data_IF_139063081201
#
_entry.id   IF_139063081201
#
_cell.length_a   1.000
_cell.length_b   1.000
_cell.length_c   1.000
_cell.angle_alpha   90.00
_cell.angle_beta   90.00
_cell.angle_gamma   90.00
#
_symmetry.space_group_name_H-M   'P 1'
#
loop_
_entity.id
_entity.type
_entity.pdbx_description
1 polymer ?
#
# COMPACT_ATOMS: atom_id res chain seq x y z
N UNK A 1 27.12 -15.00 3.17
CA UNK A 1 26.68 -14.14 3.84
C UNK A 1 25.09 -14.19 4.03
N UNK A 2 24.88 -14.07 5.39
CA UNK A 2 23.04 -14.46 5.72
C UNK A 2 22.33 -13.41 6.01
N UNK A 3 21.52 -12.81 4.79
CA UNK A 3 20.43 -11.69 5.09
C UNK A 3 19.69 -11.87 5.77
N UNK A 4 19.44 -10.57 7.15
CA UNK A 4 18.18 -10.42 7.85
C UNK A 4 17.48 -9.68 7.40
N UNK A 5 16.36 -9.95 7.74
CA UNK A 5 14.75 -9.16 7.57
C UNK A 5 14.77 -8.44 8.64
N UNK A 6 14.88 -8.99 9.94
CA UNK A 6 14.90 -8.21 10.84
C UNK A 6 14.91 -6.54 10.89
N UNK A 7 13.68 -5.85 11.45
CA UNK A 7 13.29 -4.43 11.08
C UNK A 7 12.89 -4.16 12.59
N UNK A 8 13.14 -2.70 12.91
CA UNK A 8 12.97 -1.69 14.00
C UNK A 8 11.65 -1.02 13.39
N UNK A 9 10.37 -1.31 14.28
CA UNK A 9 9.37 -0.31 14.20
C UNK A 9 9.14 -0.08 15.57
N UNK A 10 9.19 1.63 15.46
CA UNK A 10 8.48 2.15 16.67
C UNK A 10 9.45 1.79 18.21
N UNK A 11 10.86 1.45 17.63
CA UNK A 11 11.77 0.71 18.86
C UNK A 11 11.07 -0.63 18.97
N UNK A 12 10.36 -1.53 18.24
CA UNK A 12 9.86 -2.96 18.32
C UNK A 12 11.18 -3.37 17.79
N UNK A 13 11.39 -4.34 17.65
CA UNK A 13 12.05 -5.35 16.69
C UNK A 13 11.07 -6.36 16.20
N UNK A 14 11.05 -6.27 14.69
CA UNK A 14 10.36 -7.51 14.06
C UNK A 14 11.07 -8.69 13.15
N UNK A 15 10.70 -10.09 13.27
CA UNK A 15 11.45 -10.88 12.73
C UNK A 15 11.80 -10.61 10.94
N UNK A 16 10.44 -10.03 10.49
CA UNK A 16 10.73 -9.65 9.02
C UNK A 16 9.35 -8.50 9.09
N UNK A 17 9.44 -7.78 7.68
CA UNK A 17 9.01 -6.51 7.61
C UNK A 17 7.33 -6.75 7.71
N UNK A 18 7.00 -7.86 7.34
CA UNK A 18 5.35 -8.36 7.09
C UNK A 18 4.06 -8.75 7.94
N UNK A 19 3.33 -7.71 8.48
CA UNK A 19 2.25 -7.86 9.38
C UNK A 19 0.74 -7.65 8.58
N UNK A 20 0.22 -8.66 9.17
CA UNK A 20 -1.09 -8.76 8.56
C UNK A 20 -2.26 -7.33 8.97
N UNK A 21 -2.92 -6.65 8.42
CA UNK A 21 -3.64 -5.59 8.11
C UNK A 21 -4.81 -5.54 8.81
N UNK A 22 -5.34 -4.02 9.69
CA UNK A 22 -7.02 -4.51 10.27
C UNK A 22 -7.70 -4.88 9.14
N UNK A 23 -8.37 -6.18 9.42
CA UNK A 23 -9.01 -6.95 8.35
C UNK A 23 -9.94 -8.26 9.04
N UNK A 24 -10.92 -8.38 8.04
CA UNK A 24 -11.37 -9.76 8.15
C UNK A 24 -10.46 -10.58 8.83
N UNK A 25 -9.24 -11.14 7.90
CA UNK A 25 -8.26 -11.96 8.66
C UNK A 25 -7.27 -11.71 9.72
N UNK A 26 -7.94 -10.86 10.64
CA UNK A 26 -7.45 -10.77 12.31
C UNK A 26 -8.53 -10.50 13.25
N UNK A 27 -9.92 -10.72 12.62
CA UNK A 27 -11.19 -10.44 13.30
C UNK A 27 -11.53 -11.78 14.17
N UNK A 28 -10.35 -12.84 14.30
CA UNK A 28 -10.35 -14.36 14.87
C UNK A 28 -9.25 -14.67 15.32
N UNK A 29 -9.11 -15.67 16.38
CA UNK A 29 -8.33 -15.63 17.33
C UNK A 29 -7.29 -16.74 16.39
N UNK A 30 -8.20 -18.20 16.18
CA UNK A 30 -7.67 -19.60 15.06
C UNK A 30 -7.11 -18.79 14.60
N UNK A 31 -7.77 -17.98 13.70
CA UNK A 31 -7.06 -17.27 12.04
C UNK A 31 -5.13 -16.59 12.30
N UNK A 32 -5.41 -15.95 13.55
CA UNK A 32 -4.48 -15.10 13.77
C UNK A 32 -2.95 -15.72 14.24
N UNK A 33 -3.66 -17.01 14.95
CA UNK A 33 -2.68 -17.92 15.74
C UNK A 33 -1.57 -18.41 14.11
N UNK A 34 -2.81 -19.14 13.36
CA UNK A 34 -2.74 -19.72 12.28
C UNK A 34 -1.37 -18.80 11.59
N UNK A 35 -1.18 -17.69 11.50
CA UNK A 35 -0.69 -16.48 10.75
C UNK A 35 0.50 -16.87 11.82
N UNK A 36 0.78 -16.44 13.04
CA UNK A 36 2.04 -16.24 13.86
C UNK A 36 2.54 -17.79 13.76
N UNK A 37 2.02 -18.49 13.73
CA UNK A 37 2.87 -20.23 13.19
C UNK A 37 3.14 -20.20 11.59
N UNK A 38 2.87 -19.30 11.01
CA UNK A 38 3.00 -19.42 9.18
C UNK A 38 4.38 -18.14 9.05
N UNK A 39 4.61 -17.67 10.12
CA UNK A 39 5.60 -16.75 9.56
C UNK A 39 5.57 -15.70 10.18
N UNK A 40 4.67 -14.83 10.14
CA UNK A 40 3.48 -13.40 9.95
C UNK A 40 4.88 -12.59 11.37
N UNK A 41 5.15 -11.47 11.44
CA UNK A 41 6.11 -11.03 12.16
C UNK A 41 4.61 -10.46 13.24
N UNK A 42 3.63 -10.32 12.70
CA UNK A 42 2.91 -9.63 13.67
C UNK A 42 1.31 -9.39 12.76
N UNK A 43 0.44 -8.75 13.93
CA UNK A 43 -1.15 -8.33 13.06
C UNK A 43 -1.34 -7.34 14.13
N UNK A 44 -2.33 -6.54 12.69
CA UNK A 44 -2.90 -5.75 13.26
C UNK A 44 -4.02 -6.32 13.28
N UNK A 45 -5.08 -6.16 15.01
CA UNK A 45 -6.27 -6.43 15.07
C UNK A 45 -7.06 -5.79 14.29
N UNK A 46 -8.57 -6.35 13.75
CA UNK A 46 -9.66 -5.76 13.16
C UNK A 46 -9.82 -4.68 14.01
N UNK A 47 -10.44 -3.66 13.23
CA UNK A 47 -10.54 -2.32 14.04
C UNK A 47 -11.91 -2.72 15.20
N UNK A 48 -11.84 -2.34 16.36
CA UNK A 48 -12.86 -2.22 17.27
C UNK A 48 -13.06 -0.41 18.14
N UNK A 49 -14.60 -0.49 18.65
CA UNK A 49 -15.26 1.05 19.05
C UNK A 49 -15.87 0.51 20.12
N UNK A 50 -15.85 1.58 21.30
CA UNK A 50 -16.56 0.88 22.28
C UNK A 50 -17.70 0.11 22.31
N UNK A 51 -18.50 -0.55 22.89
CA UNK A 51 -19.08 -1.42 23.05
C UNK A 51 -20.84 -0.70 22.54
N UNK A 52 -20.96 0.30 23.29
CA UNK A 52 -21.99 1.45 23.32
C UNK A 52 -22.64 1.90 21.36
N UNK A 53 -21.05 1.41 20.64
CA UNK A 53 -20.73 1.63 19.14
C UNK A 53 -20.80 0.39 18.37
N UNK A 54 -21.43 -0.32 18.82
CA UNK A 54 -21.62 -2.02 18.13
C UNK A 54 -22.61 -1.58 16.57
N UNK A 55 -21.72 -1.55 15.39
CA UNK A 55 -22.58 -1.30 14.39
C UNK A 55 -23.13 -2.78 13.60
N UNK A 56 -23.81 -2.67 13.28
CA UNK A 56 -24.99 -4.35 12.55
C UNK A 56 -24.57 -4.32 10.76
N UNK A 57 -23.55 -5.09 10.43
CA UNK A 57 -22.85 -5.69 9.45
C UNK A 57 -24.43 -5.47 8.31
N UNK A 58 -23.38 -5.26 7.15
CA UNK A 58 -24.85 -5.32 5.66
C UNK A 58 -24.19 -6.27 4.93
N UNK A 59 -25.07 -7.36 4.46
CA UNK A 59 -24.67 -8.47 3.19
C UNK A 59 -25.16 -8.12 1.54
N UNK A 60 -24.60 -8.75 0.60
CA UNK A 60 -23.01 -8.74 0.58
C UNK A 60 -21.86 -7.75 0.54
N UNK A 61 -20.85 -7.20 1.44
CA UNK A 61 -20.37 -6.13 2.30
C UNK A 61 -18.86 -6.31 1.08
N UNK A 62 -18.45 -7.25 0.14
CA UNK A 62 -17.25 -6.85 -0.63
C UNK A 62 -17.56 -7.46 -2.21
N UNK A 63 -16.87 -7.07 -2.69
CA UNK A 63 -17.04 -7.04 -4.23
C UNK A 63 -15.34 -6.87 -5.04
N UNK A 64 -15.53 -7.60 -6.27
CA UNK A 64 -14.23 -8.32 -6.65
C UNK A 64 -13.90 -6.89 -7.66
N UNK A 65 -12.73 -6.49 -8.28
CA UNK A 65 -12.42 -5.78 -9.06
C UNK A 65 -11.92 -5.94 -9.87
N UNK A 66 -12.07 -6.27 -11.00
CA UNK A 66 -11.45 -7.05 -12.12
C UNK A 66 -11.48 -6.43 -13.55
N UNK A 67 -10.09 -6.02 -14.19
CA UNK A 67 -10.16 -5.78 -15.24
C UNK A 67 -10.06 -6.96 -16.55
N UNK A 68 -11.14 -7.28 -17.08
CA UNK A 68 -11.53 -8.66 -17.71
C UNK A 68 -10.95 -9.94 -16.95
N UNK A 69 -10.21 -10.77 -17.23
CA UNK A 69 -9.71 -11.71 -16.18
C UNK A 69 -8.78 -11.48 -15.12
N UNK A 70 -8.23 -10.26 -15.09
CA UNK A 70 -7.18 -10.06 -13.95
C UNK A 70 -8.15 -9.38 -12.94
N UNK A 71 -6.95 -9.93 -11.93
CA UNK A 71 -8.17 -9.36 -10.58
C UNK A 71 -7.23 -7.75 -10.74
N UNK A 72 -7.82 -7.18 -10.23
CA UNK A 72 -7.17 -5.44 -9.89
C UNK A 72 -7.43 -4.90 -8.35
N UNK A 73 -8.40 -5.87 -7.26
CA UNK A 73 -8.57 -5.22 -5.84
C UNK A 73 -10.02 -5.91 -5.62
N UNK A 74 -10.45 -5.19 -4.42
CA UNK A 74 -11.64 -5.24 -4.06
C UNK A 74 -12.53 -3.92 -3.60
N UNK A 75 -13.61 -3.94 -3.90
CA UNK A 75 -14.11 -2.79 -2.77
C UNK A 75 -14.67 -3.66 -1.78
N UNK A 76 -15.11 -3.04 -0.47
CA UNK A 76 -15.48 -3.34 0.77
C UNK A 76 -16.18 -2.36 1.15
N UNK A 77 -17.76 -2.88 1.99
CA UNK A 77 -18.86 -1.74 2.73
C UNK A 77 -18.36 -2.49 4.00
N UNK A 78 -17.57 -3.45 4.50
CA UNK A 78 -17.37 -3.65 5.75
C UNK A 78 -17.24 -2.93 6.59
N UNK A 79 -17.74 -2.90 8.39
CA UNK A 79 -17.40 -2.23 8.96
C UNK A 79 -16.42 -2.23 10.05
N UNK A 80 -16.33 -1.77 11.38
CA UNK A 80 -15.65 -2.39 12.71
C UNK A 80 -15.68 -4.33 12.92
N UNK A 81 -15.29 -4.45 13.31
CA UNK A 81 -15.43 -5.94 14.36
C UNK A 81 -16.95 -5.68 15.02
N UNK A 82 -17.18 -7.21 15.14
CA UNK A 82 -18.28 -7.27 15.85
C UNK A 82 -18.42 -7.63 16.89
N UNK A 83 -17.12 -8.00 17.30
CA UNK A 83 -16.84 -8.63 18.84
C UNK A 83 -16.59 -7.58 19.29
N UNK A 84 -17.21 -7.74 20.72
CA UNK A 84 -16.94 -6.76 22.22
C UNK A 84 -15.26 -6.52 22.17
N UNK A 85 -15.16 -5.63 23.21
CA UNK A 85 -13.92 -5.09 23.77
C UNK A 85 -12.96 -6.00 24.48
N UNK A 86 -13.98 -6.62 25.22
CA UNK A 86 -13.09 -7.88 26.18
C UNK A 86 -12.79 -9.00 25.73
N UNK A 87 -13.76 -9.40 24.38
CA UNK A 87 -13.36 -10.70 23.25
C UNK A 87 -12.06 -10.33 22.99
N UNK A 88 -11.53 -9.13 22.28
CA UNK A 88 -10.32 -8.59 22.08
C UNK A 88 -9.37 -8.64 22.75
N UNK A 89 -9.45 -8.49 23.95
CA UNK A 89 -8.52 -8.31 25.04
C UNK A 89 -8.19 -9.86 25.05
N UNK A 90 -9.07 -10.48 25.38
CA UNK A 90 -8.96 -12.17 25.70
C UNK A 90 -7.58 -12.61 24.44
N UNK A 91 -8.31 -12.34 23.87
CA UNK A 91 -8.07 -12.58 22.52
C UNK A 91 -6.08 -12.07 21.90
N UNK A 92 -5.95 -10.53 22.31
CA UNK A 92 -4.61 -10.61 22.64
C UNK A 92 -3.94 -11.15 24.01
N UNK A 93 -4.33 -11.18 24.93
CA UNK A 93 -3.67 -12.10 25.91
C UNK A 93 -3.34 -13.24 25.70
N UNK A 94 -4.27 -14.32 24.66
CA UNK A 94 -3.93 -15.03 24.61
C UNK A 94 -2.93 -15.29 23.34
N UNK A 95 -2.13 -14.14 22.43
CA UNK A 95 -2.03 -14.52 21.67
C UNK A 95 -0.54 -13.73 21.95
N UNK A 96 -0.10 -13.05 23.16
CA UNK A 96 1.06 -12.89 23.79
C UNK A 96 1.40 -13.29 24.63
N UNK A 97 0.65 -14.53 25.06
CA UNK A 97 1.01 -16.02 26.18
C UNK A 97 1.35 -16.78 25.28
N UNK A 98 1.09 -17.04 23.77
CA UNK A 98 1.79 -18.04 23.02
C UNK A 98 2.61 -17.90 22.55
N UNK A 99 2.80 -16.32 21.58
CA UNK A 99 3.47 -15.87 20.67
C UNK A 99 4.37 -14.85 21.58
N UNK A 100 5.19 -14.58 22.74
CA UNK A 100 5.59 -13.41 23.53
C UNK A 100 6.39 -12.39 22.57
N UNK A 101 7.33 -12.66 21.37
CA UNK A 101 8.26 -12.56 20.22
C UNK A 101 7.60 -11.64 18.88
N UNK A 102 6.10 -11.83 19.38
CA UNK A 102 5.30 -11.44 17.67
C UNK A 102 4.52 -10.38 18.05
N UNK A 103 4.59 -9.15 17.32
CA UNK A 103 3.85 -8.02 17.54
C UNK A 103 2.55 -7.96 17.46
N UNK A 104 1.95 -7.56 18.46
CA UNK A 104 -0.03 -7.43 18.30
C UNK A 104 -0.17 -5.88 18.73
N UNK A 105 -1.12 -5.50 17.52
CA UNK A 105 -1.20 -4.12 17.48
C UNK A 105 -2.61 -4.13 17.08
N UNK A 106 -3.27 -3.94 18.60
CA UNK A 106 -5.37 -3.59 18.44
C UNK A 106 -5.45 -2.10 18.17
N UNK A 107 -6.05 -2.16 16.64
CA UNK A 107 -7.00 -1.13 15.94
C UNK A 107 -7.56 -0.44 16.46
N UNK A 108 -7.88 0.83 17.00
CA UNK A 108 -9.35 1.61 17.61
C UNK A 108 -9.34 2.83 17.39
N UNK A 109 -10.76 2.97 17.39
CA UNK A 109 -11.35 3.81 17.00
C UNK A 109 -12.61 4.22 17.81
N UNK A 110 -12.67 5.78 17.75
CA UNK A 110 -13.71 6.69 18.96
C UNK A 110 -13.37 8.07 18.64
N UNK A 111 -14.78 8.15 19.23
CA UNK A 111 -15.42 9.57 18.57
C UNK A 111 -15.22 10.85 19.85
N UNK A 112 -15.06 10.46 21.00
CA UNK A 112 -14.41 11.41 22.07
C UNK A 112 -12.99 11.08 22.98
N UNK A 113 -12.51 11.79 23.61
CA UNK A 113 -11.00 11.91 23.98
C UNK A 113 -11.45 10.41 25.05
N UNK A 114 -12.45 10.88 26.06
CA UNK A 114 -12.60 9.91 27.31
C UNK A 114 -12.57 8.06 26.74
N UNK A 115 -13.40 7.98 25.46
CA UNK A 115 -13.18 6.52 24.52
C UNK A 115 -11.81 6.25 24.06
N UNK A 116 -11.25 7.00 23.38
CA UNK A 116 -10.24 6.93 23.29
C UNK A 116 -9.23 6.32 24.00
N UNK A 117 -9.42 7.39 25.12
CA UNK A 117 -8.51 6.90 26.50
C UNK A 117 -8.40 5.77 27.09
N UNK A 118 -9.51 5.34 26.88
CA UNK A 118 -10.31 4.53 27.51
C UNK A 118 -9.81 2.83 26.70
N UNK A 119 -10.15 2.93 24.94
CA UNK A 119 -9.88 1.82 24.73
C UNK A 119 -8.30 1.46 24.84
N UNK A 120 -7.51 2.71 24.40
CA UNK A 120 -5.92 2.42 24.73
C UNK A 120 -5.66 1.98 25.55
N UNK A 121 -5.69 2.43 26.95
CA UNK A 121 -5.54 2.02 28.54
C UNK A 121 -5.46 0.40 28.21
N UNK A 122 -7.08 0.22 28.25
CA UNK A 122 -7.29 -1.25 27.97
C UNK A 122 -6.68 -1.91 27.49
N UNK A 123 -6.29 -1.74 26.44
CA UNK A 123 -5.26 -2.65 25.19
C UNK A 123 -3.49 -2.78 25.44
N UNK A 124 -3.90 -1.23 26.28
CA UNK A 124 -2.17 -1.52 27.21
C UNK A 124 -2.15 -2.62 27.95
N UNK A 125 -3.10 -2.68 28.70
CA UNK A 125 -3.29 -3.90 30.37
C UNK A 125 -2.99 -5.01 30.01
N UNK A 126 -4.39 -5.36 28.59
CA UNK A 126 -3.93 -6.59 27.91
C UNK A 126 -2.82 -7.09 27.22
N UNK A 127 -1.56 -6.41 27.03
CA UNK A 127 -0.71 -6.50 26.44
C UNK A 127 -0.18 -6.15 25.26
N UNK A 128 -1.27 -4.97 24.80
CA UNK A 128 -0.96 -4.13 23.32
C UNK A 128 1.04 -3.81 23.13
N UNK A 129 1.26 -4.10 21.97
CA UNK A 129 2.77 -3.85 21.64
C UNK A 129 2.66 -2.48 21.17
N UNK A 130 1.65 -1.99 20.58
CA UNK A 130 1.50 -0.64 19.52
C UNK A 130 0.15 -0.32 19.69
N UNK A 131 -0.54 0.86 19.84
CA UNK A 131 -1.67 0.68 19.59
C UNK A 131 -1.72 1.78 18.39
N UNK A 132 -2.52 1.30 17.24
CA UNK A 132 -3.06 1.54 16.01
C UNK A 132 -4.34 2.80 15.64
N UNK A 133 -4.17 3.73 15.95
CA UNK A 133 -5.77 4.47 15.55
C UNK A 133 -6.22 4.61 13.96
N UNK A 134 -7.67 3.70 13.67
CA UNK A 134 -8.35 3.75 12.36
C UNK A 134 -8.75 5.34 12.57
N UNK A 135 -8.47 6.35 12.09
CA UNK A 135 -9.27 7.23 12.05
C UNK A 135 -10.07 7.98 10.73
N UNK A 136 -9.34 7.15 9.33
CA UNK A 136 -9.70 7.04 8.04
C UNK A 136 -10.95 6.12 7.68
N UNK A 137 -12.14 5.54 8.02
CA UNK A 137 -12.89 4.79 7.62
C UNK A 137 -13.44 5.37 6.01
N UNK A 138 -13.61 4.68 5.39
CA UNK A 138 -14.43 5.28 4.40
C UNK A 138 -15.97 5.72 4.26
N UNK A 139 -16.40 5.03 5.47
CA UNK A 139 -17.81 4.61 6.14
C UNK A 139 -18.10 5.31 7.49
N UNK A 140 -19.14 5.34 7.53
CA UNK A 140 -19.47 5.20 9.28
C UNK A 140 -19.24 6.78 10.22
N UNK A 141 -18.61 7.63 9.15
CA UNK A 141 -18.63 9.22 9.46
C UNK A 141 -20.36 9.77 9.70
N UNK A 142 -21.14 8.74 8.74
CA UNK A 142 -22.76 9.08 8.99
C UNK A 142 -22.74 8.29 10.43
N UNK A 143 -22.83 7.96 11.26
CA UNK A 143 -22.73 7.27 12.14
C UNK A 143 -21.22 7.96 13.60
N UNK A 144 -21.20 8.73 13.07
CA UNK A 144 -19.83 9.95 13.81
C UNK A 144 -18.70 9.00 14.02
N UNK A 145 -18.67 7.70 13.89
CA UNK A 145 -17.35 6.75 14.17
C UNK A 145 -15.92 7.99 13.54
N UNK A 146 -16.09 8.69 12.77
CA UNK A 146 -15.06 8.98 12.19
C UNK A 146 -14.99 10.39 11.32
N UNK A 147 -13.84 11.34 10.76
CA UNK A 147 -14.24 12.02 9.53
C UNK A 147 -14.44 11.68 8.97
N UNK A 148 -14.96 12.79 7.61
CA UNK A 148 -15.38 12.48 5.75
C UNK A 148 -14.61 12.42 5.52
N UNK A 149 -13.31 13.33 5.85
CA UNK A 149 -12.30 13.49 5.60
C UNK A 149 -11.35 13.99 6.75
N UNK A 150 -9.70 13.22 6.83
CA UNK A 150 -8.77 13.19 7.76
C UNK A 150 -8.06 14.78 7.82
N UNK A 151 -8.43 15.46 8.83
CA UNK A 151 -7.80 16.87 8.48
C UNK A 151 -6.78 16.80 9.74
N UNK A 152 -5.62 17.81 9.31
CA UNK A 152 -4.08 17.61 10.68
C UNK A 152 -4.43 18.01 12.11
N UNK A 153 -5.28 18.77 12.27
CA UNK A 153 -5.54 19.58 13.63
C UNK A 153 -6.17 18.72 14.26
N UNK A 154 -7.40 17.58 13.70
CA UNK A 154 -8.17 16.76 14.37
C UNK A 154 -7.52 15.12 14.74
N UNK A 155 -6.48 15.09 13.73
CA UNK A 155 -5.66 14.51 13.57
C UNK A 155 -4.46 14.52 14.59
N UNK A 156 -3.87 15.55 14.71
CA UNK A 156 -2.69 16.00 15.74
C UNK A 156 -3.43 15.64 17.20
N UNK A 157 -4.90 15.99 17.31
CA UNK A 157 -5.59 15.88 18.53
C UNK A 157 -5.80 14.64 19.23
N UNK A 158 -6.22 13.86 18.10
CA UNK A 158 -7.03 12.51 18.56
C UNK A 158 -5.45 11.56 18.82
N UNK A 159 -4.23 12.03 18.13
CA UNK A 159 -3.20 11.25 18.43
C UNK A 159 -2.45 11.74 19.62
N UNK A 160 -2.55 12.84 19.95
CA UNK A 160 -2.03 13.29 21.39
C UNK A 160 -2.98 12.70 22.69
N UNK A 161 -4.56 12.85 22.25
CA UNK A 161 -5.06 12.07 23.62
C UNK A 161 -4.48 10.64 23.63
N UNK A 162 -4.40 9.91 22.32
CA UNK A 162 -4.05 8.38 22.74
C UNK A 162 -2.87 8.72 23.46
N UNK A 163 -1.57 9.21 23.08
CA UNK A 163 -0.10 9.27 23.64
C UNK A 163 -0.09 9.09 24.79
N UNK A 164 -1.07 10.28 25.45
CA UNK A 164 -1.43 10.75 26.63
C UNK A 164 -1.61 9.61 27.69
N UNK A 165 -2.30 8.50 27.53
CA UNK A 165 -3.12 7.78 28.08
C UNK A 165 -2.50 6.60 27.99
N UNK A 166 -1.65 6.13 27.11
CA UNK A 166 -0.37 4.89 26.70
C UNK A 166 0.78 5.32 27.24
N UNK A 167 1.33 6.36 27.35
CA UNK A 167 2.69 6.73 27.63
C UNK A 167 3.70 6.35 26.82
N UNK A 168 4.49 4.87 27.27
CA UNK A 168 5.47 4.92 26.57
C UNK A 168 5.20 3.60 25.35
N UNK A 169 3.88 3.36 25.47
CA UNK A 169 3.36 2.59 24.74
C UNK A 169 3.60 3.25 23.04
N UNK A 170 4.03 2.72 21.86
CA UNK A 170 3.95 3.69 20.67
C UNK A 170 2.65 3.93 19.98
N UNK A 171 2.41 4.72 19.38
CA UNK A 171 1.32 4.84 18.81
C UNK A 171 1.34 5.62 17.37
N UNK A 172 0.97 4.47 16.81
CA UNK A 172 0.72 4.64 15.36
C UNK A 172 -0.77 4.96 14.84
N UNK A 173 -0.61 6.07 13.51
CA UNK A 173 -2.00 6.79 13.42
C UNK A 173 -2.00 6.52 11.76
N UNK A 174 -3.26 5.79 11.60
CA UNK A 174 -3.56 5.23 10.42
C UNK A 174 -4.50 6.07 9.11
N UNK A 175 -3.39 6.60 8.16
CA UNK A 175 -3.40 7.75 7.20
C UNK A 175 -4.59 7.01 6.24
N UNK A 176 -5.24 8.56 5.34
CA UNK A 176 -5.96 7.96 4.52
C UNK A 176 -5.38 8.88 3.25
N UNK A 177 -5.53 7.92 1.89
CA UNK A 177 -5.14 8.32 0.23
C UNK A 177 -5.83 9.54 -0.19
N UNK A 178 -7.27 9.89 0.72
CA UNK A 178 -7.56 10.88 0.37
C UNK A 178 -7.43 12.22 1.01
N UNK A 179 -6.76 12.31 1.94
CA UNK A 179 -6.64 13.15 2.70
C UNK A 179 -6.13 14.53 0.95
N UNK A 180 -6.33 15.29 1.50
CA UNK A 180 -6.26 16.79 0.81
C UNK A 180 -4.62 16.79 0.39
N UNK A 181 -4.23 17.00 2.07
CA UNK A 181 -2.61 17.24 2.22
C UNK A 181 -2.37 16.02 3.31
N UNK A 182 -1.79 14.69 2.51
CA UNK A 182 -1.15 14.05 3.23
C UNK A 182 -0.27 14.56 4.65
N UNK A 183 0.81 15.16 3.95
CA UNK A 183 2.19 15.28 4.46
C UNK A 183 1.48 16.50 5.39
N UNK A 184 0.48 17.15 5.51
CA UNK A 184 0.32 18.15 6.60
C UNK A 184 -0.18 17.57 7.41
N UNK A 185 -0.96 16.26 6.83
CA UNK A 185 -1.92 15.19 7.89
C UNK A 185 -0.90 14.91 9.15
N UNK A 186 0.51 14.10 8.28
CA UNK A 186 1.70 13.44 8.83
C UNK A 186 2.60 14.32 9.72
N UNK A 187 2.77 15.36 9.26
CA UNK A 187 3.56 16.45 10.33
C UNK A 187 2.45 16.66 11.55
N UNK A 188 1.31 16.75 11.39
CA UNK A 188 0.95 16.86 12.71
C UNK A 188 0.96 15.95 13.36
N UNK A 189 0.72 14.15 12.88
CA UNK A 189 0.85 13.55 13.72
C UNK A 189 2.45 13.28 14.64
N UNK A 190 3.13 13.63 13.97
CA UNK A 190 4.59 14.13 14.04
C UNK A 190 4.60 14.79 15.92
N UNK A 191 4.06 16.28 15.60
CA UNK A 191 4.14 17.00 16.37
C UNK A 191 2.97 16.61 17.46
N UNK A 192 2.48 15.44 17.17
CA UNK A 192 1.15 14.94 18.58
C UNK A 192 2.33 14.35 19.85
N UNK A 193 2.95 13.79 18.88
CA UNK A 193 4.04 13.20 19.94
C UNK A 193 4.59 11.17 19.47
N UNK A 194 2.82 11.17 18.38
CA UNK A 194 2.94 9.76 17.73
C UNK A 194 4.48 9.15 17.67
N UNK A 195 4.59 8.01 17.34
CA UNK A 195 5.92 7.04 17.21
C UNK A 195 5.82 6.98 15.43
N UNK A 196 4.60 6.57 15.24
CA UNK A 196 4.82 6.40 13.58
C UNK A 196 3.21 6.70 12.59
N UNK A 197 3.31 6.48 11.40
CA UNK A 197 1.99 6.24 10.72
C UNK A 197 1.52 4.83 9.82
N UNK A 198 0.47 4.45 9.45
CA UNK A 198 0.37 3.49 8.37
C UNK A 198 -0.42 4.33 7.23
N UNK A 199 0.65 3.87 6.24
CA UNK A 199 -0.10 4.95 5.03
C UNK A 199 -0.16 3.57 3.77
N UNK A 200 -1.75 3.32 3.24
CA UNK A 200 -2.72 4.36 3.82
C UNK A 200 -3.48 3.28 3.91
N UNK A 201 -5.09 3.35 4.43
CA UNK A 201 -6.39 2.76 4.43
C UNK A 201 -7.07 2.91 3.15
N UNK A 202 -7.64 1.75 3.24
CA UNK A 202 -9.09 2.21 1.55
C UNK A 202 -8.94 3.30 0.70
N UNK A 203 -9.51 3.71 -0.88
CA UNK A 203 -9.50 4.72 -0.98
C UNK A 203 -11.17 4.57 -1.55
N UNK A 204 -12.39 5.54 -1.35
CA UNK A 204 -13.79 5.56 -1.67
C UNK A 204 -13.51 5.67 -2.51
N UNK A 205 -14.54 4.85 -3.08
CA UNK A 205 -14.75 4.55 -4.69
C UNK A 205 -16.06 3.85 -4.96
N UNK A 206 -16.22 3.61 -5.93
CA UNK A 206 -17.77 2.95 -7.11
C UNK A 206 -16.61 1.89 -7.94
N UNK A 207 -17.24 0.81 -7.76
CA UNK A 207 -16.32 -0.20 -8.73
C UNK A 207 -17.52 -0.59 -9.98
N UNK A 208 -18.43 0.06 -10.16
CA UNK A 208 -19.39 -0.04 -11.30
C UNK A 208 -21.16 0.42 -10.68
N UNK A 209 -22.18 -0.07 -11.66
CA UNK A 209 -23.08 -0.19 -12.09
C UNK A 209 -23.63 -1.27 -12.42
N UNK A 210 -24.41 -2.02 -12.65
CA UNK A 210 -25.60 -2.96 -12.98
C UNK A 210 -26.31 -2.28 -13.65
N UNK A 211 -26.09 -2.32 -14.80
CA UNK A 211 -26.81 -1.86 -16.42
C UNK A 211 -28.02 -2.15 -16.79
N UNK A 212 -28.43 -3.24 -16.35
CA UNK A 212 -29.95 -3.98 -16.13
C UNK A 212 -30.95 -3.13 -15.30
N UNK A 213 -30.03 -3.12 -13.97
CA UNK A 213 -30.85 -2.61 -12.69
C UNK A 213 -30.46 -1.20 -12.60
N UNK A 214 -29.72 -0.34 -13.20
CA UNK A 214 -29.19 0.72 -12.37
C UNK A 214 -28.45 0.77 -11.09
N UNK A 215 -28.35 -0.43 -10.11
CA UNK A 215 -27.99 -0.23 -9.02
C UNK A 215 -26.28 0.01 -8.85
N UNK A 216 -25.60 0.71 -8.35
CA UNK A 216 -23.93 0.30 -7.86
C UNK A 216 -23.74 -0.68 -7.19
N UNK A 217 -22.58 -1.56 -7.67
CA UNK A 217 -21.85 -2.35 -6.56
C UNK A 217 -21.34 -1.93 -5.71
N UNK A 218 -20.90 -2.90 -4.23
CA UNK A 218 -22.29 -3.55 -4.07
C UNK A 218 -23.91 -3.32 -3.95
N UNK A 219 -24.74 -4.49 -4.09
CA UNK A 219 -25.93 -4.47 -4.06
C UNK A 219 -26.43 -4.91 -3.07
N UNK A 220 -26.79 -4.29 -2.10
CA UNK A 220 -27.49 -4.51 -0.37
C UNK A 220 -28.93 -4.05 -0.39
N UNK A 221 -29.83 -4.94 -0.92
CA UNK A 221 -31.60 -4.90 -0.70
C UNK A 221 -32.18 -4.06 -1.81
N UNK A 222 -31.88 -3.63 -2.85
CA UNK A 222 -31.73 -3.19 -3.84
C UNK A 222 -31.30 -1.14 -3.53
N UNK A 223 -30.08 -1.05 -2.84
CA UNK A 223 -29.22 -0.16 -2.83
C UNK A 223 -27.85 -0.16 -2.51
N UNK A 224 -27.15 1.08 -2.88
CA UNK A 224 -25.79 1.13 -2.57
C UNK A 224 -25.31 1.87 -1.63
N UNK A 225 -23.58 1.74 -1.76
CA UNK A 225 -22.79 3.19 -0.86
C UNK A 225 -21.30 3.08 -1.47
N UNK A 226 -20.92 4.58 -1.55
CA UNK A 226 -19.25 4.65 -1.92
C UNK A 226 -18.52 3.28 -0.95
N UNK A 227 -17.39 2.56 -1.57
CA UNK A 227 -16.67 1.70 -0.62
C UNK A 227 -15.34 1.94 -0.52
N UNK A 228 -14.63 1.23 0.20
CA UNK A 228 -13.22 1.27 0.08
C UNK A 228 -12.50 0.42 -0.79
N UNK A 229 -11.55 0.93 -1.87
CA UNK A 229 -10.72 -0.05 -2.90
C UNK A 229 -9.50 -0.13 -2.14
N UNK A 230 -9.31 -1.65 -1.95
CA UNK A 230 -7.48 -2.06 -1.81
C UNK A 230 -7.36 -2.70 -3.08
N UNK A 231 -6.23 -3.57 -3.14
CA UNK A 231 -5.73 -4.67 -4.16
C UNK A 231 -5.02 -3.66 -4.90
N UNK A 232 -4.27 -4.55 -5.93
CA UNK A 232 -3.09 -3.97 -6.94
C UNK A 232 -3.75 -2.56 -7.79
N UNK A 233 -4.45 -2.26 -7.93
CA UNK A 233 -5.35 -0.52 -8.10
C UNK A 233 -4.39 -0.07 -7.14
N UNK A 234 -4.66 -0.36 -5.67
CA UNK A 234 -4.61 0.81 -4.84
C UNK A 234 -2.65 1.18 -5.05
N UNK A 235 -2.05 0.35 -5.28
CA UNK A 235 -0.67 0.43 -5.07
C UNK A 235 0.44 1.94 -5.38
N UNK A 236 0.02 2.37 -6.64
CA UNK A 236 0.58 3.32 -7.19
C UNK A 236 0.40 4.73 -6.39
N UNK A 237 -1.18 4.74 -5.67
CA UNK A 237 -1.59 5.77 -5.51
C UNK A 237 -0.56 5.45 -3.26
N UNK A 238 -0.62 4.54 -2.83
CA UNK A 238 0.10 4.00 -1.25
C UNK A 238 1.54 4.05 -1.60
N UNK A 239 2.16 3.63 -3.13
CA UNK A 239 3.80 4.10 -3.00
C UNK A 239 3.97 6.11 -2.62
N UNK A 240 3.26 6.40 -3.61
CA UNK A 240 3.16 7.92 -3.45
C UNK A 240 3.61 8.16 -2.38
N UNK A 241 2.07 8.20 -1.52
CA UNK A 241 1.77 8.52 -0.12
C UNK A 241 3.16 8.11 1.08
N UNK A 242 3.34 6.75 1.05
CA UNK A 242 4.66 6.27 1.52
C UNK A 242 6.22 7.62 1.17
N UNK A 243 6.39 7.63 0.10
CA UNK A 243 7.44 8.50 0.11
C UNK A 243 7.64 9.55 -0.09
N UNK A 244 6.35 10.37 0.25
CA UNK A 244 5.94 11.92 0.32
C UNK A 244 5.88 12.00 1.85
N UNK A 245 5.62 11.04 2.59
CA UNK A 245 6.06 11.06 4.21
C UNK A 245 7.14 10.83 4.50
N UNK A 246 7.84 9.74 3.98
CA UNK A 246 9.30 9.38 4.45
C UNK A 246 10.21 10.64 3.52
N UNK A 247 9.41 11.58 3.01
CA UNK A 247 10.48 12.50 2.59
C UNK A 247 10.55 13.90 3.53
N UNK A 248 9.36 13.76 4.29
CA UNK A 248 9.06 15.03 5.17
C UNK A 248 8.74 14.92 6.47
N UNK A 249 8.73 13.40 7.32
CA UNK A 249 8.65 13.75 8.73
C UNK A 249 9.52 12.30 8.95
N UNK A 250 9.74 12.30 10.33
CA UNK A 250 11.08 11.31 10.99
C UNK A 250 10.50 10.28 11.74
N UNK A 251 9.00 9.69 11.51
CA UNK A 251 8.05 9.17 11.50
C UNK A 251 8.79 7.86 11.14
N UNK A 252 8.33 6.49 11.71
CA UNK A 252 8.41 5.41 11.53
C UNK A 252 6.82 4.44 10.49
N UNK A 253 6.96 4.02 9.75
CA UNK A 253 6.30 3.99 8.31
C UNK A 253 5.63 2.35 8.20
N UNK A 254 4.19 2.23 8.60
CA UNK A 254 3.97 0.90 8.54
C UNK A 254 2.95 1.20 6.85
N UNK A 255 3.61 0.39 5.80
CA UNK A 255 2.84 0.85 4.67
C UNK A 255 1.97 -0.24 4.04
N UNK A 256 0.70 0.43 3.56
CA UNK A 256 -0.21 -0.69 3.28
C UNK A 256 -0.95 0.04 2.19
N UNK A 257 -1.50 -1.21 0.96
CA UNK A 257 -1.91 -0.90 0.04
C UNK A 257 -1.86 -1.59 -1.31
N UNK A 258 -2.08 -2.69 -2.01
CA UNK A 258 -2.12 -3.26 -2.74
C UNK A 258 -0.73 -3.90 -3.01
N UNK A 259 -0.07 -4.54 -1.83
CA UNK A 259 1.01 -5.26 -1.91
C UNK A 259 0.38 -6.64 -1.63
N UNK A 260 1.23 -7.39 -2.57
CA UNK A 260 0.52 -8.83 -3.83
C UNK A 260 2.00 -9.81 -3.89
N UNK A 261 2.79 -8.81 -3.96
CA UNK A 261 4.20 -9.78 -4.27
C UNK A 261 5.68 -9.22 -3.02
N UNK A 262 6.23 -10.27 -3.35
CA UNK A 262 7.62 -9.00 -2.48
C UNK A 262 8.48 -8.38 -3.21
N UNK A 263 8.20 -8.26 -4.64
CA UNK A 263 8.47 -7.74 -5.27
C UNK A 263 7.93 -5.85 -4.93
N UNK A 264 6.17 -6.06 -5.09
CA UNK A 264 5.43 -4.81 -4.38
C UNK A 264 6.16 -4.37 -3.00
N UNK A 265 6.53 -5.38 -2.40
CA UNK A 265 6.76 -5.21 -0.71
C UNK A 265 8.12 -4.38 -0.61
N UNK A 266 9.19 -5.08 -1.40
CA UNK A 266 10.73 -4.31 -1.84
C UNK A 266 10.46 -3.23 -1.97
N UNK A 267 9.63 -2.52 -2.90
CA UNK A 267 9.20 -1.35 -3.59
C UNK A 267 8.94 -0.44 -2.44
N UNK A 268 7.96 -0.91 -1.28
CA UNK A 268 7.39 0.12 -0.41
C UNK A 268 8.65 0.36 0.54
N UNK A 269 9.62 -0.73 1.05
CA UNK A 269 10.63 -0.37 1.49
C UNK A 269 11.88 0.66 1.36
N UNK A 270 12.02 0.43 -0.19
CA UNK A 270 12.78 1.18 -1.03
C UNK A 270 12.23 2.81 -1.04
N UNK A 271 10.77 2.84 -0.71
CA UNK A 271 10.27 4.13 -0.59
C UNK A 271 10.27 4.90 0.90
N UNK A 272 10.86 3.78 1.80
CA UNK A 272 10.99 4.74 3.21
C UNK A 272 10.03 3.67 4.46
N UNK A 273 9.18 2.80 3.91
CA UNK A 273 8.24 2.18 4.68
C UNK A 273 9.28 0.87 5.76
N UNK A 274 9.02 0.94 7.09
CA UNK A 274 9.73 0.23 7.88
C UNK A 274 8.73 -1.23 7.61
N UNK A 275 8.02 -1.37 8.11
CA UNK A 275 6.96 -2.41 7.78
C UNK A 275 5.56 -2.57 6.77
N UNK A 276 5.07 -3.74 6.46
CA UNK A 276 4.20 -3.72 5.47
C UNK A 276 2.86 -4.31 5.97
N UNK A 277 1.97 -3.75 5.73
CA UNK A 277 0.52 -4.33 6.05
C UNK A 277 -0.24 -4.90 5.25
N UNK A 278 -0.69 -6.34 4.89
CA UNK A 278 -0.98 -6.95 4.11
C UNK A 278 -2.52 -7.48 4.72
N UNK A 279 -3.26 -7.36 3.62
CA UNK A 279 -4.81 -7.64 3.77
C UNK A 279 -5.40 -8.53 1.94
N UNK A 280 -5.47 -7.73 1.28
CA UNK A 280 -5.95 -8.35 -0.42
C UNK A 280 -5.32 -9.42 -0.89
N UNK A 281 -4.04 -9.92 -0.68
CA UNK A 281 -3.48 -10.63 -0.93
C UNK A 281 -3.92 -11.94 -0.10
N UNK A 282 -3.75 -11.69 1.36
CA UNK A 282 -3.84 -12.65 2.31
C UNK A 282 -5.63 -13.19 1.70
N UNK A 283 -6.14 -12.15 1.98
CA UNK A 283 -8.00 -13.03 1.33
C UNK A 283 -7.51 -13.72 0.30
N UNK A 284 -6.81 -13.11 -1.28
CA UNK A 284 -6.51 -14.11 -2.17
C UNK A 284 -5.85 -15.11 -2.34
N UNK A 285 -4.70 -15.34 -1.29
CA UNK A 285 -3.99 -16.44 -2.17
C UNK A 285 -3.59 -17.30 -0.36
N UNK A 286 -4.27 -16.66 1.03
CA UNK A 286 -4.28 -17.28 1.44
C UNK A 286 -3.23 -17.25 2.65
N UNK A 287 -3.24 -17.21 4.12
CA UNK A 287 -2.27 -17.02 5.09
C UNK A 287 -0.66 -17.40 4.92
N UNK A 288 -0.70 -18.39 3.90
CA UNK A 288 0.53 -19.29 3.41
C UNK A 288 1.60 -18.46 2.48
N UNK A 289 1.14 -17.15 2.16
CA UNK A 289 1.77 -16.24 1.21
C UNK A 289 2.61 -15.74 1.80
N UNK A 290 3.12 -15.65 3.25
CA UNK A 290 4.74 -15.16 3.82
C UNK A 290 5.64 -15.61 3.66
N UNK A 291 5.28 -17.07 3.27
CA UNK A 291 6.65 -17.70 3.07
C UNK A 291 7.51 -17.38 1.60
N UNK A 292 6.72 -17.06 0.12
CA UNK A 292 7.19 -16.48 -0.64
C UNK A 292 7.57 -14.51 -0.74
N UNK A 293 6.55 -14.20 0.16
CA UNK A 293 7.04 -13.00 0.90
C UNK A 293 8.44 -12.78 1.42
N UNK A 294 8.36 -13.50 2.26
CA UNK A 294 10.38 -13.70 3.20
C UNK A 294 11.08 -14.46 1.89
N UNK A 295 10.70 -15.39 1.41
CA UNK A 295 11.97 -15.93 0.48
C UNK A 295 12.72 -14.96 -0.46
N UNK A 296 11.48 -14.38 -1.21
CA UNK A 296 11.61 -13.48 -2.50
C UNK A 296 12.09 -12.47 -1.75
N UNK A 297 12.03 -11.55 -0.84
CA UNK A 297 12.47 -10.38 -0.55
C UNK A 297 14.25 -10.92 -0.23
N UNK A 298 13.76 -11.91 0.69
CA UNK A 298 15.49 -12.21 0.94
C UNK A 298 16.61 -12.63 -0.01
N UNK A 299 15.89 -13.39 -1.09
CA UNK A 299 16.52 -13.77 -2.39
C UNK A 299 16.79 -12.20 -3.01
N UNK A 300 16.08 -11.58 -3.35
CA UNK A 300 16.29 -9.89 -4.13
C UNK A 300 17.39 -9.44 -3.21
N UNK A 301 17.26 -9.21 -1.70
CA UNK A 301 18.34 -8.79 -1.38
C UNK A 301 19.83 -9.54 -0.95
N UNK A 302 20.01 -10.52 -1.18
CA UNK A 302 20.95 -11.29 -1.43
C UNK A 302 21.62 -10.78 -3.16
N UNK A 303 20.92 -11.08 -3.74
CA UNK A 303 21.41 -11.12 -5.56
C UNK A 303 21.93 -8.92 -5.48
N UNK A 304 21.38 -8.48 -5.00
CA UNK A 304 21.60 -6.81 -4.32
C UNK A 304 22.79 -6.67 -3.99
N UNK A 305 23.24 -7.50 -2.82
CA UNK A 305 24.46 -7.71 -1.64
C UNK A 305 24.06 -6.83 -0.61
N UNK A 306 22.64 -6.95 -0.08
CA UNK A 306 22.20 -5.89 0.80
C UNK A 306 22.00 -7.32 1.97
N UNK A 307 22.31 -6.54 3.31
CA UNK A 307 22.73 -7.65 4.08
C UNK A 307 21.70 -7.22 5.58
N UNK A 308 20.72 -6.24 5.49
CA UNK A 308 20.01 -5.92 6.51
C UNK A 308 19.04 -4.48 6.06
N UNK A 309 18.04 -4.87 6.47
CA UNK A 309 16.73 -3.85 5.82
C UNK A 309 17.60 -2.47 5.63
N UNK A 310 18.02 -1.66 6.88
CA UNK A 310 18.95 -0.81 6.60
C UNK A 310 19.58 -0.51 5.23
N UNK A 311 19.92 -1.09 4.41
CA UNK A 311 21.11 -1.25 2.99
C UNK A 311 19.44 -0.75 2.14
N UNK A 312 17.92 -0.99 2.18
CA UNK A 312 17.03 -1.01 1.26
C UNK A 312 16.10 0.22 2.19
N UNK A 313 15.81 0.27 3.11
CA UNK A 313 14.77 1.46 3.53
C UNK A 313 15.23 2.32 3.11
N UNK A 314 14.38 3.06 2.50
CA UNK A 314 14.70 4.49 1.63
C UNK A 314 15.22 4.95 0.77
N UNK A 315 16.02 3.91 0.36
CA UNK A 315 17.07 4.13 -0.59
C UNK A 315 16.90 4.29 -1.88
N UNK A 316 15.74 4.29 -2.76
CA UNK A 316 14.94 5.13 -3.90
C UNK A 316 14.58 6.53 -3.55
N UNK A 317 14.74 6.89 -2.23
CA UNK A 317 13.83 8.56 -2.17
C UNK A 317 14.70 9.62 -2.76
N UNK A 318 16.08 9.07 -2.48
CA UNK A 318 17.05 10.44 -3.47
C UNK A 318 16.98 10.91 -4.71
N UNK A 319 16.12 9.47 -5.55
CA UNK A 319 16.44 9.81 -6.49
C UNK A 319 14.73 10.31 -7.41
N UNK A 320 13.69 10.74 -6.42
CA UNK A 320 12.63 11.58 -6.38
C UNK A 320 13.30 12.81 -6.40
N UNK A 321 13.01 13.65 -7.31
CA UNK A 321 13.30 14.99 -7.30
C UNK A 321 12.72 15.71 -8.34
N UNK A 322 12.20 17.11 -8.19
CA UNK A 322 11.35 17.79 -8.36
C UNK A 322 11.27 17.99 -10.11
N UNK A 323 9.83 17.86 -11.01
CA UNK A 323 10.41 17.88 -12.13
C UNK A 323 11.41 18.94 -12.89
N UNK A 324 11.72 19.68 -12.33
CA UNK A 324 12.24 21.02 -12.78
C UNK A 324 14.04 20.31 -12.69
N UNK A 325 14.41 19.83 -11.84
CA UNK A 325 15.79 18.87 -11.73
C UNK A 325 15.80 18.03 -12.61
N UNK A 326 14.96 17.33 -13.33
CA UNK A 326 15.19 16.05 -14.25
C UNK A 326 16.21 16.69 -15.29
N UNK A 327 17.34 16.16 -15.95
CA UNK A 327 17.91 16.34 -16.53
C UNK A 327 17.53 16.98 -18.26
N UNK A 328 17.23 17.65 -19.05
CA UNK A 328 16.86 18.37 -20.19
C UNK A 328 17.29 17.69 -21.39
N UNK A 329 17.13 17.96 -22.25
CA UNK A 329 17.88 17.82 -23.93
C UNK A 329 18.52 16.41 -24.22
N UNK A 330 18.48 15.33 -23.10
CA UNK A 330 18.53 14.07 -23.08
C UNK A 330 17.76 13.39 -24.66
N UNK A 331 17.83 12.76 -25.60
CA UNK A 331 17.34 12.34 -26.61
C UNK A 331 16.85 10.50 -26.34
N UNK A 332 15.78 10.34 -26.30
CA UNK A 332 15.68 9.26 -26.49
C UNK A 332 14.65 8.52 -28.02
N UNK A 333 14.84 7.63 -28.94
CA UNK A 333 14.36 6.85 -29.71
C UNK A 333 13.49 5.43 -28.86
N UNK A 334 12.19 5.48 -29.78
CA UNK A 334 11.78 3.80 -29.18
C UNK A 334 12.91 3.27 -30.40
N UNK A 335 13.23 1.62 -30.11
CA UNK A 335 13.28 0.76 -30.86
C UNK A 335 12.53 -0.49 -30.67
N UNK A 336 11.72 -1.01 -31.80
CA UNK A 336 11.23 -2.04 -31.45
C UNK A 336 12.05 -3.44 -31.99
N UNK A 337 11.90 -4.40 -31.39
CA UNK A 337 12.63 -5.81 -31.23
C UNK A 337 11.76 -7.04 -32.48
N UNK A 338 12.11 -6.92 -33.47
CA UNK A 338 11.09 -7.69 -34.97
C UNK A 338 10.98 -8.97 -34.18
N UNK A 339 11.58 -9.73 -33.91
CA UNK A 339 11.93 -10.93 -33.01
C UNK A 339 10.65 -11.16 -31.86
N UNK A 340 10.42 -9.98 -31.45
CA UNK A 340 8.95 -10.66 -30.18
C UNK A 340 7.75 -9.91 -30.49
N UNK A 341 7.73 -8.87 -31.68
CA UNK A 341 6.36 -8.18 -32.19
C UNK A 341 6.24 -8.98 -33.16
N UNK A 342 4.45 -9.29 -33.02
CA UNK A 342 3.67 -9.46 -33.32
C UNK A 342 2.75 -8.51 -34.85
N UNK A 343 3.55 -7.69 -34.89
CA UNK A 343 2.61 -6.89 -36.35
C UNK A 343 0.95 -6.08 -35.68
N UNK A 344 0.85 -6.20 -34.17
CA UNK A 344 -0.74 -5.45 -33.95
C UNK A 344 -0.49 -3.99 -34.25
N UNK A 345 0.34 -3.66 -34.43
CA UNK A 345 -0.21 -1.87 -34.93
C UNK A 345 -0.47 -1.06 -33.65
N UNK A 346 -0.69 -1.32 -32.59
CA UNK A 346 -1.03 -1.07 -31.50
C UNK A 346 -0.26 0.52 -30.78
N UNK A 347 1.19 0.01 -30.96
CA UNK A 347 2.22 0.99 -31.36
C UNK A 347 2.30 2.06 -32.38
N UNK A 348 2.10 1.97 -33.01
CA UNK A 348 1.13 2.93 -34.61
C UNK A 348 0.22 3.62 -34.39
N UNK A 349 -1.04 2.88 -33.84
CA UNK A 349 -2.01 3.92 -33.49
C UNK A 349 -1.71 4.76 -32.51
N UNK A 350 -1.40 4.28 -31.24
CA UNK A 350 -0.93 5.06 -30.11
C UNK A 350 0.22 5.90 -30.74
N UNK A 351 1.09 5.87 -31.30
CA UNK A 351 2.37 7.22 -31.75
C UNK A 351 1.33 8.26 -32.89
N UNK A 352 0.09 7.71 -33.43
CA UNK A 352 -0.73 8.53 -34.61
C UNK A 352 -1.62 9.24 -33.60
N UNK A 353 -1.97 8.63 -32.51
CA UNK A 353 -3.03 9.47 -32.03
C UNK A 353 -3.15 10.51 -30.90
N UNK A 354 -1.72 9.76 -29.91
CA UNK A 354 -1.04 10.89 -29.27
C UNK A 354 0.29 10.85 -28.77
N UNK A 355 0.48 10.47 -30.17
CA UNK A 355 2.37 10.68 -30.03
C UNK A 355 2.54 11.56 -30.76
N UNK A 356 3.42 11.57 -32.08
CA UNK A 356 4.51 12.73 -32.81
C UNK A 356 5.09 12.04 -34.23
N UNK A 357 3.62 10.93 -34.63
CA UNK A 357 3.08 10.13 -35.81
C UNK A 357 4.80 9.31 -36.26
N UNK A 358 5.31 8.73 -35.73
CA UNK A 358 6.95 8.52 -35.65
C UNK A 358 7.06 6.71 -35.52
N UNK A 359 5.99 6.52 -36.19
CA UNK A 359 5.82 4.66 -36.31
C UNK A 359 5.00 4.91 -37.61
N UNK A 360 5.22 4.08 -38.59
CA UNK A 360 4.88 3.89 -39.78
C UNK A 360 4.89 2.05 -40.20
N UNK A 361 3.91 1.58 -40.57
CA UNK A 361 3.53 0.46 -40.38
C UNK A 361 3.69 0.26 -42.39
N UNK A 362 5.10 -0.96 -42.17
CA UNK A 362 5.54 -1.10 -43.67
C UNK A 362 4.69 -2.71 -43.55
N UNK A 363 5.76 -2.53 -45.04
CA UNK A 363 5.03 -4.46 -45.79
C UNK A 363 5.06 -5.55 -44.72
N UNK A 364 3.43 -6.11 -45.00
CA UNK A 364 3.18 -7.20 -43.63
C UNK A 364 2.56 -6.92 -42.27
N UNK A 365 2.67 -5.21 -41.78
CA UNK A 365 1.78 -4.58 -40.99
C UNK A 365 2.89 -4.28 -39.93
N UNK A 366 4.09 -4.65 -39.96
CA UNK A 366 5.28 -4.56 -39.33
C UNK A 366 5.72 -3.05 -39.01
N UNK A 367 5.71 -2.54 -37.75
CA UNK A 367 5.70 -1.16 -37.51
C UNK A 367 7.20 -0.87 -37.48
N UNK A 368 7.82 0.51 -38.20
CA UNK A 368 8.66 0.68 -38.13
C UNK A 368 9.06 2.38 -37.08
N UNK A 369 10.01 2.83 -36.39
CA UNK A 369 10.15 4.08 -36.33
C UNK A 369 10.75 5.27 -37.14
N UNK A 370 10.43 5.89 -37.11
CA UNK A 370 11.00 6.96 -38.28
C UNK A 370 11.54 7.76 -36.99
N UNK A 371 12.90 7.95 -36.77
CA UNK A 371 14.13 7.66 -35.73
C UNK A 371 13.92 9.29 -35.85
N UNK A 372 13.74 9.79 -36.46
CA UNK A 372 13.95 11.68 -37.11
C UNK A 372 12.56 12.36 -36.38
N UNK A 373 11.65 11.92 -36.47
CA UNK A 373 10.04 11.79 -35.70
C UNK A 373 9.88 11.59 -34.12
N UNK A 374 10.98 10.34 -33.75
CA UNK A 374 10.39 9.98 -32.14
C UNK A 374 11.70 10.58 -31.12
N UNK A 375 10.69 11.26 -30.51
CA UNK A 375 11.34 12.26 -29.27
C UNK A 375 11.30 11.15 -28.02
N UNK A 376 10.84 9.91 -28.11
CA UNK A 376 11.35 8.99 -27.18
C UNK A 376 9.95 9.05 -25.87
N UNK A 377 8.95 9.37 -26.27
CA UNK A 377 7.79 9.25 -25.24
C UNK A 377 7.42 8.74 -24.68
N UNK A 378 8.04 7.46 -24.99
CA UNK A 378 7.79 5.79 -24.51
C UNK A 378 6.21 5.49 -24.17
N UNK A 379 5.06 6.18 -25.11
CA UNK A 379 3.92 5.97 -24.70
C UNK A 379 3.46 4.33 -26.08
N UNK A 380 4.42 4.66 -26.80
CA UNK A 380 4.20 2.93 -27.65
C UNK A 380 4.82 2.23 -27.02
N UNK A 381 6.13 2.39 -26.03
CA UNK A 381 5.98 1.08 -25.24
C UNK A 381 5.38 0.54 -23.97
N UNK A 382 4.69 1.82 -23.74
CA UNK A 382 3.60 1.50 -22.51
C UNK A 382 2.55 0.46 -23.22
N UNK A 383 2.03 0.81 -24.67
CA UNK A 383 0.90 0.23 -25.12
C UNK A 383 1.31 -1.08 -25.54
N UNK A 384 2.78 -1.54 -25.67
CA UNK A 384 2.88 -2.86 -26.14
C UNK A 384 2.75 -4.15 -25.15
N UNK A 385 1.76 -4.69 -25.21
CA UNK A 385 1.65 -6.02 -24.78
C UNK A 385 2.36 -7.13 -24.48
N UNK A 386 3.65 -7.33 -25.82
CA UNK A 386 4.84 -8.24 -25.71
C UNK A 386 5.78 -7.72 -25.06
N UNK A 387 5.80 -6.11 -24.75
CA UNK A 387 7.02 -5.32 -24.19
C UNK A 387 8.47 -5.47 -25.17
N UNK A 388 7.52 -5.78 -26.76
CA UNK A 388 8.87 -5.71 -27.85
C UNK A 388 9.12 -4.24 -27.98
N UNK A 389 9.22 -3.22 -27.20
CA UNK A 389 9.56 -2.18 -27.68
C UNK A 389 10.65 -1.57 -26.48
N UNK A 390 11.67 -0.84 -26.50
CA UNK A 390 13.03 -0.46 -25.75
C UNK A 390 13.01 0.81 -26.18
N UNK A 391 13.77 1.68 -24.94
CA UNK A 391 13.96 3.28 -25.22
C UNK A 391 15.71 3.23 -25.64
N UNK A 392 16.25 3.53 -26.57
CA UNK A 392 17.77 3.63 -26.41
C UNK A 392 18.12 4.93 -27.04
N UNK A 393 19.13 5.30 -26.63
CA UNK A 393 20.33 6.56 -26.96
C UNK A 393 20.66 6.80 -28.45
N UNK A 394 20.37 7.55 -29.23
CA UNK A 394 20.92 7.25 -30.75
C UNK A 394 22.23 7.10 -30.44
N UNK A 395 22.99 6.54 -31.02
CA UNK A 395 24.41 6.89 -31.11
C UNK A 395 25.06 7.51 -31.44
N UNK A 396 25.25 9.09 -31.85
CA UNK A 396 25.26 9.75 -32.63
C UNK A 396 25.88 11.15 -31.43
N UNK A 397 25.39 10.41 -30.37
CA UNK A 397 25.45 11.68 -28.79
C UNK A 397 26.22 11.02 -27.92
N UNK A 398 27.02 9.45 -28.10
CA UNK A 398 28.10 8.93 -27.09
C UNK A 398 29.10 9.66 -27.30
N UNK A 399 29.79 10.33 -26.11
CA UNK A 399 31.15 10.36 -26.22
C UNK A 399 31.39 9.16 -25.31
N UNK A 400 32.89 8.58 -25.62
CA UNK A 400 33.50 7.19 -25.66
C UNK A 400 33.60 6.66 -24.37
N UNK A 401 32.71 7.16 -23.60
CA UNK A 401 32.54 6.33 -21.61
C UNK A 401 31.46 6.23 -21.19
N UNK A 402 30.17 5.98 -21.98
CA UNK A 402 29.20 5.72 -21.87
C UNK A 402 28.12 4.45 -22.58
N UNK A 403 29.17 3.33 -22.94
CA UNK A 403 28.37 1.96 -23.95
C UNK A 403 27.51 1.33 -23.20
N UNK A 404 27.73 1.20 -21.57
CA UNK A 404 26.58 0.54 -21.23
C UNK A 404 25.12 1.03 -20.87
N UNK A 405 25.07 2.27 -20.42
CA UNK A 405 23.74 2.69 -20.32
C UNK A 405 22.85 3.03 -21.88
N UNK A 406 23.23 2.25 -22.96
CA UNK A 406 22.66 2.35 -24.26
C UNK A 406 20.34 1.67 -24.38
N UNK A 407 20.16 1.02 -23.06
CA UNK A 407 19.46 0.76 -23.00
C UNK A 407 18.29 0.86 -21.59
N UNK A 408 17.53 1.66 -21.23
CA UNK A 408 16.91 1.63 -20.26
C UNK A 408 15.66 0.40 -20.38
N UNK A 409 15.99 -0.73 -19.69
CA UNK A 409 15.07 -1.59 -19.18
C UNK A 409 14.53 -1.36 -17.95
N UNK A 410 13.12 -0.26 -18.10
CA UNK A 410 12.41 0.21 -17.15
C UNK A 410 11.20 -0.96 -17.01
#
# INVERSE_FOLDING_TARGET
MTVDLAVDFCGLELENPFILAPSPCTDQLDRLIQAFEAGWAGAVLKTVTVDSSIVSRVFPLVIGVDQGAEFMGLQNIDLVSEHSVEDIEQSLRTLKARFPTKVVIPSIMATKKEDWQTLAKRFVEAGADIIECSISFPHGAEWGLCSKVQEPVGTEQIARWVKEAVGDVPVVIKLSAQDSDIIATAVAVEHSGADGVCAVNTIKSITGVNLATLIPYPNVAGLSTYGGLSGPALKPIALRCTAEIAQKVDLDISSSGGITTWQDGAEFLLLGASTLQICTAVLRYGIGIIDELVLGLKGWMEEKGFQNMTDVIGRSLPFLVEHSQLPRGIQFVSHILPEVCNGCGVCYTACRTGGHEAIVLREGYLPQVIKSKCIGCGICRAMCSLKAITLIRPAEELNSYQKEDLIINL
#
